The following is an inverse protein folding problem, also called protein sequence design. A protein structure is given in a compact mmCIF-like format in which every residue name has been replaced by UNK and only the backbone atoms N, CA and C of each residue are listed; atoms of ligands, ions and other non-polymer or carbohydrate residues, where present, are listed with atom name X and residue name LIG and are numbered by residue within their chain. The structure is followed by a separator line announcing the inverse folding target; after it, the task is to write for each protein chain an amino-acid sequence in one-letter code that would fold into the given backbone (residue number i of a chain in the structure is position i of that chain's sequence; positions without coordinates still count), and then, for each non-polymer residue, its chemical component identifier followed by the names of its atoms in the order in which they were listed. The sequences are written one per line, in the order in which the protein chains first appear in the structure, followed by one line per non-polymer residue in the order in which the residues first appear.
data_IF_120568005243
#
_entry.id   IF_120568005243
#
_cell.length_a   1.000
_cell.length_b   1.000
_cell.length_c   1.000
_cell.angle_alpha   90.00
_cell.angle_beta   90.00
_cell.angle_gamma   90.00
#
_symmetry.space_group_name_H-M   'P 1'
#
loop_
_entity.id
_entity.type
_entity.pdbx_description
1 polymer ?
#
# COMPACT_ATOMS: atom_id res chain seq x y z
N UNK A 1 5.94 10.92 -4.92
CA UNK A 1 7.43 11.31 -3.84
C UNK A 1 8.63 10.81 -4.46
N UNK A 2 8.76 10.40 -5.56
CA UNK A 2 10.06 10.51 -6.28
C UNK A 2 11.24 9.63 -5.50
N UNK A 3 10.59 8.80 -4.89
CA UNK A 3 11.54 7.91 -4.29
C UNK A 3 10.94 6.42 -4.36
N UNK A 4 11.92 5.33 -4.07
CA UNK A 4 10.76 3.64 -3.56
C UNK A 4 10.64 4.27 -2.62
N UNK A 5 9.82 3.29 -1.92
CA UNK A 5 9.26 3.02 -0.82
C UNK A 5 9.87 2.24 0.21
N UNK A 6 10.12 2.52 1.40
CA UNK A 6 10.58 2.00 2.72
C UNK A 6 10.21 0.67 3.00
N UNK A 7 11.13 -0.71 3.80
CA UNK A 7 9.89 -1.71 3.76
C UNK A 7 9.18 -1.14 4.78
N UNK A 8 9.10 0.06 5.76
CA UNK A 8 8.08 0.11 6.65
C UNK A 8 6.72 0.59 6.01
N UNK A 9 6.93 1.09 5.07
CA UNK A 9 6.04 1.71 4.15
C UNK A 9 5.27 0.79 3.64
N UNK A 10 5.11 -0.78 3.19
CA UNK A 10 5.05 -1.32 2.67
C UNK A 10 4.01 -2.62 3.66
N UNK A 11 4.76 -3.00 4.74
CA UNK A 11 4.45 -3.18 5.79
C UNK A 11 2.98 -2.74 6.39
N UNK A 12 2.85 -1.29 6.53
CA UNK A 12 1.99 -0.79 7.00
C UNK A 12 0.90 -0.95 5.98
N UNK A 13 0.80 -0.51 4.74
CA UNK A 13 -0.19 -1.00 3.45
C UNK A 13 -0.85 -2.40 4.05
N UNK A 14 0.03 -3.59 4.43
CA UNK A 14 -0.23 -5.28 4.67
C UNK A 14 -1.06 -5.00 6.20
N UNK A 15 -0.79 -3.93 6.75
CA UNK A 15 -1.09 -4.38 8.47
C UNK A 15 -2.59 -3.58 7.94
N UNK A 16 -2.71 -2.41 7.24
CA UNK A 16 -3.82 -1.78 7.36
C UNK A 16 -4.95 -2.94 6.44
N UNK A 17 -4.52 -3.64 5.40
CA UNK A 17 -5.35 -5.07 4.89
C UNK A 17 -5.71 -6.03 5.46
N UNK A 18 -4.89 -6.37 6.40
CA UNK A 18 -5.47 -7.41 7.51
C UNK A 18 -5.70 -6.57 9.04
N UNK A 19 -6.57 -5.51 8.79
CA UNK A 19 -6.96 -4.74 9.98
C UNK A 19 -8.32 -4.70 9.66
N UNK A 20 -9.14 -4.67 10.87
CA UNK A 20 -10.46 -4.19 10.40
C UNK A 20 -11.50 -2.64 9.47
N UNK A 21 -10.02 -2.05 9.23
CA UNK A 21 -10.04 -0.75 8.48
C UNK A 21 -10.47 -1.27 7.15
N UNK A 22 -10.08 -2.18 6.44
CA UNK A 22 -10.17 -2.84 5.15
C UNK A 22 -11.62 -3.91 5.07
N UNK A 23 -12.49 -3.72 6.08
CA UNK A 23 -13.34 -4.60 6.07
C UNK A 23 -14.36 -5.00 5.05
N UNK A 24 -14.06 -3.94 3.89
CA UNK A 24 -15.20 -3.93 2.37
C UNK A 24 -14.10 -3.66 1.23
N UNK A 25 -12.64 -3.98 2.05
CA UNK A 25 -12.22 -4.10 0.70
C UNK A 25 -11.37 -5.58 0.19
N UNK A 26 -11.82 -5.97 -1.18
CA UNK A 26 -11.31 -7.14 -1.72
C UNK A 26 -11.39 -6.98 -3.15
N UNK A 27 -10.31 -7.90 -3.91
CA UNK A 27 -9.99 -8.07 -5.04
C UNK A 27 -9.00 -6.67 -5.84
N UNK A 28 -8.64 -5.99 -4.54
CA UNK A 28 -8.42 -4.69 -5.06
C UNK A 28 -6.80 -4.72 -5.06
N UNK A 29 -5.72 -4.28 -5.99
CA UNK A 29 -4.29 -3.88 -5.89
C UNK A 29 -4.03 -2.94 -5.41
N UNK A 30 -3.41 -2.49 -4.40
CA UNK A 30 -2.53 -1.53 -3.62
C UNK A 30 -1.33 -1.15 -4.42
N UNK A 31 -0.89 -0.41 -5.03
CA UNK A 31 0.27 0.37 -5.20
C UNK A 31 1.16 0.87 -4.51
N UNK A 32 2.54 0.68 -3.80
CA UNK A 32 3.37 1.42 -2.42
C UNK A 32 4.21 1.26 -3.47
N UNK A 33 4.40 2.33 -3.95
CA UNK A 33 6.05 2.93 -4.59
C UNK A 33 6.72 3.97 -5.00
N UNK A 34 6.09 5.07 -4.42
CA UNK A 34 6.09 6.36 -3.88
C UNK A 34 5.54 6.86 -5.29
N UNK A 35 4.95 6.66 -6.19
CA UNK A 35 4.23 7.07 -7.51
C UNK A 35 4.92 6.61 -8.68
N UNK A 36 5.88 6.08 -8.67
CA UNK A 36 6.47 5.41 -9.59
C UNK A 36 5.99 4.64 -10.94
N UNK A 37 4.78 3.93 -10.46
CA UNK A 37 3.80 3.25 -11.81
C UNK A 37 2.67 4.52 -12.03
N UNK A 38 2.74 5.82 -11.40
CA UNK A 38 2.20 6.50 -11.97
C UNK A 38 2.59 7.98 -12.68
N UNK A 39 3.44 7.55 -13.15
CA UNK A 39 4.22 8.85 -13.76
C UNK A 39 5.20 8.58 -14.85
#
# INVERSE_FOLDING_TARGET
MGRFAQPEEIARQAIWLLSGNSSFVTGAAFTVDGGYSAT
#
